data_IF_408290518839
#
_entry.id   IF_408290518839
#
_cell.length_a   1.000
_cell.length_b   1.000
_cell.length_c   1.000
_cell.angle_alpha   90.00
_cell.angle_beta   90.00
_cell.angle_gamma   90.00
#
_symmetry.space_group_name_H-M   'P 1'
#
loop_
_entity.id
_entity.type
_entity.pdbx_description
1 polymer ?
#
# COMPACT_ATOMS: atom_id res chain seq x y z
N UNK A 1 -2.25 37.41 -25.93
CA UNK A 1 -3.21 37.62 -24.93
C UNK A 1 -3.69 36.08 -23.77
N UNK A 2 -4.48 35.25 -25.25
CA UNK A 2 -5.12 33.88 -24.62
C UNK A 2 -3.81 32.89 -23.87
N UNK A 3 -2.37 33.11 -24.08
CA UNK A 3 -1.29 32.26 -23.58
C UNK A 3 -1.18 32.91 -21.65
N UNK A 4 -1.00 33.84 -21.37
CA UNK A 4 -0.98 34.50 -20.31
C UNK A 4 -2.64 34.19 -19.52
N UNK A 5 -3.63 34.40 -20.14
CA UNK A 5 -4.73 34.35 -19.30
C UNK A 5 -4.34 32.87 -19.07
N UNK A 6 -4.37 31.53 -19.63
CA UNK A 6 -4.21 30.18 -19.13
C UNK A 6 -3.20 30.24 -18.05
N UNK A 7 -1.89 30.92 -17.80
CA UNK A 7 -1.35 30.55 -16.73
C UNK A 7 -2.02 31.43 -15.71
N UNK A 8 -2.58 32.47 -15.42
CA UNK A 8 -3.71 32.56 -14.61
C UNK A 8 -4.53 31.81 -13.97
N UNK A 9 -5.17 31.21 -14.85
CA UNK A 9 -6.43 29.89 -14.97
C UNK A 9 -5.65 28.82 -13.46
N UNK A 10 -4.34 28.83 -14.28
CA UNK A 10 -3.75 27.68 -13.34
C UNK A 10 -3.00 27.82 -12.37
N UNK A 11 -3.29 29.26 -11.82
CA UNK A 11 -2.74 30.19 -10.94
C UNK A 11 -4.01 30.16 -9.50
N UNK A 12 -4.84 30.35 -10.14
CA UNK A 12 -6.30 30.42 -9.42
C UNK A 12 -6.92 29.01 -8.94
N UNK A 13 -6.31 28.19 -9.47
CA UNK A 13 -6.77 26.75 -9.13
C UNK A 13 -6.69 26.60 -7.80
N UNK A 14 -7.85 26.03 -6.92
CA UNK A 14 -7.83 25.39 -5.39
C UNK A 14 -6.81 24.49 -4.85
N UNK A 15 -5.75 24.92 -4.21
CA UNK A 15 -5.01 23.60 -3.53
C UNK A 15 -5.73 22.68 -3.12
N UNK A 16 -5.28 21.22 -3.50
CA UNK A 16 -5.89 20.55 -2.32
C UNK A 16 -5.72 20.41 -1.02
N UNK A 17 -4.56 20.90 -0.57
CA UNK A 17 -4.87 21.81 1.02
C UNK A 17 -5.17 22.69 1.03
N UNK A 18 -5.76 23.83 1.90
CA UNK A 18 -5.73 24.85 2.48
C UNK A 18 -4.58 25.23 3.28
N UNK A 19 -4.12 26.56 2.88
CA UNK A 19 -2.67 26.67 3.54
C UNK A 19 -2.68 27.18 4.85
N UNK A 20 -4.22 27.12 6.02
CA UNK A 20 -4.59 27.52 6.77
C UNK A 20 -4.59 25.79 7.35
N UNK A 21 -4.46 24.69 7.10
CA UNK A 21 -4.17 23.53 8.34
C UNK A 21 -3.18 23.88 8.75
N UNK A 22 -3.39 24.72 9.84
CA UNK A 22 -2.52 24.84 11.27
C UNK A 22 -2.35 23.37 11.30
N UNK A 23 -1.36 22.81 11.73
CA UNK A 23 -0.85 21.16 12.74
C UNK A 23 -1.86 21.84 14.04
N UNK A 24 -3.37 21.57 13.93
CA UNK A 24 -4.23 21.81 15.04
C UNK A 24 -4.01 20.91 16.06
N UNK A 25 -2.90 19.57 15.83
CA UNK A 25 -2.26 19.27 16.73
C UNK A 25 -0.68 18.90 16.59
N UNK A 26 -0.53 19.08 17.84
CA UNK A 26 1.40 18.55 17.42
C UNK A 26 1.18 16.63 17.48
N UNK A 27 1.66 16.05 16.46
CA UNK A 27 1.55 14.85 16.55
C UNK A 27 2.71 14.19 17.53
N UNK A 28 2.11 13.03 18.58
CA UNK A 28 2.70 12.43 19.44
C UNK A 28 4.38 12.26 19.12
N UNK A 29 5.24 12.59 19.80
CA UNK A 29 6.69 11.83 19.49
C UNK A 29 6.83 10.63 18.85
N UNK A 30 6.54 9.62 18.61
CA UNK A 30 5.95 8.04 18.34
C UNK A 30 5.11 7.90 17.37
N UNK A 31 4.42 9.26 16.87
CA UNK A 31 3.48 8.87 15.53
C UNK A 31 3.91 8.56 14.19
N UNK A 32 3.46 7.81 13.92
CA UNK A 32 2.38 6.77 13.17
C UNK A 32 2.90 5.30 14.82
N UNK A 33 2.43 4.89 15.00
CA UNK A 33 2.85 3.33 15.79
C UNK A 33 2.47 2.29 14.80
N UNK A 34 1.09 2.44 14.14
CA UNK A 34 0.61 2.12 12.82
C UNK A 34 -0.80 1.47 13.27
N UNK A 35 -1.45 2.10 13.77
CA UNK A 35 -2.98 1.06 13.99
C UNK A 35 -4.03 1.96 13.46
N UNK A 36 -4.91 1.37 12.31
CA UNK A 36 -5.78 2.05 11.68
C UNK A 36 -6.89 2.23 11.99
N UNK A 37 -7.99 3.09 11.86
CA UNK A 37 -9.75 3.23 12.25
C UNK A 37 -10.16 4.06 11.36
N UNK A 38 -11.30 2.89 10.29
CA UNK A 38 -12.22 3.62 9.57
C UNK A 38 -13.21 3.87 10.63
N UNK A 39 -13.74 4.64 10.63
CA UNK A 39 -14.66 5.38 11.01
C UNK A 39 -16.29 6.03 10.04
N UNK A 40 -16.78 4.99 9.84
CA UNK A 40 -18.08 5.18 9.03
C UNK A 40 -17.66 5.89 7.51
N UNK A 41 -16.83 5.37 6.97
CA UNK A 41 -15.83 5.78 5.99
C UNK A 41 -16.56 5.89 4.79
N UNK A 42 -16.71 7.07 4.04
CA UNK A 42 -17.70 7.01 2.59
C UNK A 42 -16.37 7.95 1.82
N UNK A 43 -16.08 7.30 0.01
CA UNK A 43 -15.03 7.99 -0.14
C UNK A 43 -16.00 8.10 -1.89
N UNK A 44 -15.50 9.42 -2.30
CA UNK A 44 -15.81 9.70 -3.54
C UNK A 44 -14.90 10.73 -4.60
N UNK A 45 -14.66 10.49 -5.78
CA UNK A 45 -13.69 11.07 -6.52
C UNK A 45 -13.70 12.33 -6.57
N UNK A 46 -15.14 13.15 -7.22
CA UNK A 46 -15.24 14.33 -6.80
C UNK A 46 -17.00 14.85 -6.29
N UNK A 47 -17.53 15.86 -5.85
CA UNK A 47 -18.09 15.99 -5.34
C UNK A 47 -19.73 15.75 -6.13
N UNK A 48 -19.35 15.84 -6.93
CA UNK A 48 -20.44 15.06 -8.26
C UNK A 48 -20.51 14.20 -8.26
N UNK A 49 -19.68 13.16 -7.98
CA UNK A 49 -20.07 11.60 -8.18
C UNK A 49 -20.35 10.83 -7.05
N UNK A 50 -20.96 9.77 -7.72
CA UNK A 50 -21.41 8.59 -6.33
C UNK A 50 -20.60 8.58 -5.22
N UNK A 51 -20.60 8.17 -4.39
CA UNK A 51 -20.07 7.18 -3.34
C UNK A 51 -19.64 6.07 -3.73
N UNK A 52 -18.05 5.72 -4.01
CA UNK A 52 -17.38 4.71 -4.57
C UNK A 52 -17.30 3.55 -2.95
N UNK A 53 -16.87 4.57 -2.11
CA UNK A 53 -17.04 3.30 -0.76
C UNK A 53 -18.26 3.94 0.28
N UNK A 54 -18.83 3.20 0.71
CA UNK A 54 -20.01 3.75 1.29
C UNK A 54 -20.07 2.64 3.11
N UNK A 55 -19.99 3.63 4.00
CA UNK A 55 -19.85 3.33 5.31
C UNK A 55 -19.07 1.97 5.75
N UNK A 56 -17.56 2.08 5.68
CA UNK A 56 -16.33 1.50 5.66
C UNK A 56 -16.21 1.41 7.38
N UNK A 57 -16.44 0.34 7.96
CA UNK A 57 -16.27 -0.05 9.78
C UNK A 57 -15.25 -0.66 10.12
N UNK A 58 -13.86 -0.33 9.89
CA UNK A 58 -13.13 -1.54 10.36
C UNK A 58 -12.10 -0.96 11.20
N UNK A 59 -11.27 -1.76 11.76
CA UNK A 59 -10.07 -1.12 13.19
C UNK A 59 -8.95 -2.42 12.65
N UNK A 60 -7.91 -2.11 12.19
CA UNK A 60 -6.37 -2.70 12.14
C UNK A 60 -5.40 -1.80 13.73
N UNK A 61 -4.58 -2.98 13.77
CA UNK A 61 -4.10 -3.02 14.76
C UNK A 61 -2.47 -3.24 14.54
N UNK A 62 -1.77 -2.30 15.60
CA UNK A 62 -0.44 -2.09 14.65
C UNK A 62 0.19 -3.21 14.39
N UNK A 63 1.29 -3.43 13.58
CA UNK A 63 1.68 -4.34 12.89
C UNK A 63 1.13 -5.62 12.29
N UNK A 64 -0.31 -5.49 11.94
CA UNK A 64 -1.25 -6.30 11.57
C UNK A 64 -0.72 -6.43 10.19
N UNK A 65 -0.98 -7.52 9.26
CA UNK A 65 -1.16 -7.90 7.98
C UNK A 65 -2.57 -7.61 7.63
N UNK A 66 -3.06 -7.13 6.59
CA UNK A 66 -4.54 -7.04 6.02
C UNK A 66 -3.85 -7.35 4.67
N UNK A 67 -4.55 -8.12 4.28
CA UNK A 67 -5.17 -8.49 2.65
C UNK A 67 -6.51 -8.15 2.37
N UNK A 68 -5.91 -7.59 0.90
CA UNK A 68 -7.63 -6.67 0.31
C UNK A 68 -7.82 -7.59 -1.13
N UNK A 69 -9.13 -8.40 -0.93
CA UNK A 69 -9.75 -8.75 -2.14
C UNK A 69 -11.00 -8.41 -2.58
N UNK A 70 -11.59 -8.54 -3.41
CA UNK A 70 -12.97 -8.00 -4.19
C UNK A 70 -12.92 -8.17 -5.73
N UNK A 71 -13.93 -8.02 -7.03
CA UNK A 71 -13.84 -8.10 -7.99
C UNK A 71 -13.61 -6.69 -8.56
N UNK A 72 -12.99 -6.83 -9.20
CA UNK A 72 -12.76 -5.51 -10.39
C UNK A 72 -13.66 -4.13 -10.06
N UNK A 73 -13.23 -3.33 -9.81
CA UNK A 73 -14.28 -2.28 -9.53
C UNK A 73 -15.03 -2.03 -7.84
N UNK A 74 -14.49 -3.12 -7.03
CA UNK A 74 -14.62 -3.35 -5.56
C UNK A 74 -14.80 -2.34 -5.42
N UNK A 75 -14.03 -1.28 -5.00
CA UNK A 75 -13.22 -0.26 -4.65
C UNK A 75 -11.95 -0.67 -3.43
N UNK A 76 -11.34 -1.54 -3.95
CA UNK A 76 -10.13 -2.11 -3.54
C UNK A 76 -9.02 -0.71 -3.74
N UNK A 77 -9.05 0.20 -4.80
CA UNK A 77 -7.88 1.11 -4.78
C UNK A 77 -8.26 2.45 -4.26
N UNK A 78 -9.46 2.57 -4.21
CA UNK A 78 -10.08 3.77 -3.59
C UNK A 78 -10.00 3.81 -2.36
N UNK A 79 -9.88 2.14 -1.53
CA UNK A 79 -9.98 2.29 0.03
C UNK A 79 -8.22 2.75 -0.09
N UNK A 80 -7.49 2.38 -0.60
CA UNK A 80 -6.05 2.80 -0.72
C UNK A 80 -6.04 4.34 -0.65
N UNK A 81 -6.82 5.02 -2.29
CA UNK A 81 -6.43 6.31 -1.99
C UNK A 81 -7.12 7.13 -0.71
N UNK A 82 -7.96 6.79 -0.12
CA UNK A 82 -9.07 7.55 0.97
C UNK A 82 -7.61 7.12 2.28
N UNK A 83 -6.80 6.83 2.58
CA UNK A 83 -5.55 6.54 3.90
C UNK A 83 -4.55 7.33 3.52
N UNK A 84 -4.76 7.85 1.90
CA UNK A 84 -3.73 9.34 1.40
C UNK A 84 -4.68 10.46 1.52
N UNK A 85 -5.77 10.53 1.17
CA UNK A 85 -6.49 11.31 1.47
C UNK A 85 -6.35 11.97 0.08
N UNK A 86 -6.67 10.97 -0.80
CA UNK A 86 -6.37 12.14 -2.76
C UNK A 86 -7.64 12.64 -3.00
N UNK A 87 -9.08 12.14 -1.98
CA UNK A 87 -9.94 13.21 -2.71
C UNK A 87 -10.85 13.22 -1.37
N UNK A 88 -12.42 13.21 -1.74
CA UNK A 88 -13.52 13.70 -0.77
C UNK A 88 -13.92 12.47 0.48
N UNK A 89 -13.75 12.52 1.42
CA UNK A 89 -14.11 11.88 2.59
C UNK A 89 -15.44 12.22 2.99
N UNK A 90 -16.07 11.40 3.78
CA UNK A 90 -16.94 11.48 4.70
C UNK A 90 -16.95 10.36 5.60
N UNK A 91 -16.87 10.76 7.14
CA UNK A 91 -16.73 9.78 8.04
C UNK A 91 -15.51 10.10 8.40
N UNK A 92 -14.50 9.17 9.19
CA UNK A 92 -13.19 9.70 9.69
C UNK A 92 -11.99 8.34 9.47
N UNK A 93 -10.74 8.80 9.24
CA UNK A 93 -9.82 7.43 9.46
C UNK A 93 -9.34 8.38 10.42
N UNK A 94 -8.93 7.23 11.36
CA UNK A 94 -7.73 7.93 12.81
C UNK A 94 -6.61 6.96 12.55
N UNK A 95 -5.55 7.34 12.52
CA UNK A 95 -3.66 6.73 13.22
C UNK A 95 -3.86 6.83 14.23
N UNK A 96 -4.16 5.99 15.11
CA UNK A 96 -3.03 5.41 16.68
C UNK A 96 -4.29 6.79 17.33
N UNK A 97 -5.28 7.11 16.82
CA UNK A 97 -6.46 7.87 17.09
C UNK A 97 -6.44 9.46 17.20
N UNK A 98 -5.37 9.49 16.41
CA UNK A 98 -5.56 10.62 15.71
C UNK A 98 -6.15 10.80 14.19
N UNK A 99 -7.14 11.98 14.16
CA UNK A 99 -7.91 12.52 12.77
C UNK A 99 -7.16 12.64 11.97
N UNK A 100 -6.90 11.75 11.28
CA UNK A 100 -6.26 11.96 9.27
C UNK A 100 -6.66 13.20 8.72
N UNK A 101 -7.48 14.16 9.10
CA UNK A 101 -8.34 15.31 8.71
C UNK A 101 -7.84 16.38 9.38
N UNK A 102 -7.27 16.24 10.45
CA UNK A 102 -6.75 16.93 11.46
C UNK A 102 -5.03 17.15 11.18
N UNK A 103 -4.39 16.48 10.18
CA UNK A 103 -2.87 16.75 10.02
C UNK A 103 -2.96 17.02 8.83
N UNK A 104 -1.34 17.54 8.47
CA UNK A 104 -1.35 18.02 7.25
C UNK A 104 -0.72 17.06 6.03
N UNK A 105 -1.17 17.00 4.83
CA UNK A 105 -1.44 16.44 3.86
C UNK A 105 0.47 15.83 3.66
N UNK A 106 1.12 16.82 3.94
CA UNK A 106 2.44 16.54 3.93
C UNK A 106 2.95 15.52 4.92
N UNK A 107 2.59 15.89 6.27
CA UNK A 107 2.92 14.78 7.24
C UNK A 107 2.43 13.71 7.28
N UNK A 108 1.30 13.56 7.12
CA UNK A 108 0.27 12.08 6.72
C UNK A 108 0.87 11.55 5.22
N UNK A 109 1.48 11.72 4.60
CA UNK A 109 2.08 10.90 3.42
C UNK A 109 3.37 10.64 3.47
N UNK A 110 3.88 11.66 4.45
CA UNK A 110 5.44 11.20 4.51
C UNK A 110 5.68 9.96 5.41
N UNK A 111 4.55 9.76 6.71
CA UNK A 111 4.85 8.74 7.54
C UNK A 111 4.06 7.20 7.25
N UNK A 112 3.78 7.30 5.57
CA UNK A 112 2.56 6.06 5.17
C UNK A 112 4.18 5.43 3.16
N UNK A 113 4.00 4.54 3.96
CA UNK A 113 5.05 4.19 2.29
C UNK A 113 4.07 3.33 1.25
N UNK A 114 4.11 3.63 -0.01
CA UNK A 114 3.48 3.10 -1.02
C UNK A 114 4.24 1.76 -2.28
N UNK A 115 3.98 0.94 -2.14
CA UNK A 115 4.58 0.08 -3.17
C UNK A 115 3.14 -0.22 -4.37
N UNK A 116 3.61 0.83 -5.58
CA UNK A 116 2.19 0.90 -6.51
C UNK A 116 2.30 -0.97 -7.52
N UNK A 117 1.63 -0.85 -8.06
CA UNK A 117 1.19 -1.94 -9.21
C UNK A 117 2.38 -1.68 -10.07
N UNK A 118 2.54 -0.45 -10.82
CA UNK A 118 3.09 0.33 -11.91
C UNK A 118 4.56 1.19 -11.04
N UNK A 119 5.47 0.68 -10.98
CA UNK A 119 6.66 1.02 -10.07
C UNK A 119 7.50 1.82 -11.20
N UNK A 120 7.22 3.48 -11.04
CA UNK A 120 7.48 4.65 -11.86
C UNK A 120 8.89 5.17 -11.01
N UNK A 121 9.56 4.98 -12.33
CA UNK A 121 11.22 5.62 -11.86
C UNK A 121 10.94 6.86 -12.80
N UNK A 122 12.08 7.93 -12.37
CA UNK A 122 11.78 9.11 -13.19
C UNK A 122 13.02 8.98 -13.74
N UNK A 123 13.58 10.18 -14.28
CA UNK A 123 14.75 9.96 -15.24
C UNK A 123 15.28 10.85 -14.91
N UNK A 124 16.87 10.01 -13.90
CA UNK A 124 17.51 10.21 -13.63
C UNK A 124 18.33 9.66 -12.76
N UNK A 125 19.69 9.45 -11.80
CA UNK A 125 20.31 8.04 -10.87
C UNK A 125 19.30 7.25 -10.30
N UNK A 126 19.82 5.96 -10.18
CA UNK A 126 19.39 5.44 -9.04
C UNK A 126 19.12 6.32 -7.86
N UNK A 127 20.47 6.65 -7.23
CA UNK A 127 20.44 7.89 -6.22
C UNK A 127 19.52 8.59 -5.76
N UNK A 128 18.66 9.07 -6.84
CA UNK A 128 17.66 10.42 -6.78
C UNK A 128 16.18 9.46 -6.72
N UNK A 129 16.01 8.12 -7.32
CA UNK A 129 14.84 7.23 -7.33
C UNK A 129 14.99 6.82 -5.81
N UNK A 130 15.47 6.52 -5.24
CA UNK A 130 15.77 6.31 -3.91
C UNK A 130 15.27 6.95 -2.48
N UNK A 131 16.18 8.23 -3.19
CA UNK A 131 16.47 9.17 -1.89
C UNK A 131 16.44 10.61 -2.59
N UNK A 132 15.26 11.04 -3.24
CA UNK A 132 14.90 12.81 -4.15
C UNK A 132 15.46 13.85 -2.87
N UNK A 133 15.21 13.52 -1.63
CA UNK A 133 15.00 14.70 -0.75
C UNK A 133 16.85 14.55 0.00
N UNK A 134 18.11 13.81 -0.60
CA UNK A 134 19.42 13.34 0.34
C UNK A 134 19.52 13.19 1.85
N UNK A 135 18.54 12.61 2.36
CA UNK A 135 18.31 12.15 3.90
C UNK A 135 18.91 10.67 4.36
N UNK A 136 19.69 9.90 3.09
CA UNK A 136 20.63 8.94 3.56
C UNK A 136 21.80 9.17 2.86
N UNK A 137 22.58 8.09 3.79
CA UNK A 137 24.22 7.86 3.31
C UNK A 137 23.73 6.76 1.84
N UNK A 138 24.89 6.96 1.51
CA UNK A 138 25.06 5.59 0.16
C UNK A 138 25.13 4.48 1.04
N UNK A 139 25.40 4.28 2.37
CA UNK A 139 25.74 2.96 2.89
C UNK A 139 24.71 2.48 3.61
N UNK A 140 23.35 3.73 3.73
CA UNK A 140 22.30 2.90 3.89
C UNK A 140 21.37 2.64 2.45
N UNK A 141 21.32 2.90 1.64
CA UNK A 141 21.03 3.47 0.29
C UNK A 141 21.65 1.66 -0.36
N UNK A 142 22.60 1.22 -0.73
CA UNK A 142 23.00 0.07 -0.91
C UNK A 142 22.58 -0.84 0.22
N UNK A 143 23.07 -0.99 1.55
CA UNK A 143 21.87 -2.00 2.37
C UNK A 143 20.86 -1.96 1.94
N UNK A 144 20.01 -0.92 2.07
CA UNK A 144 18.20 -1.20 1.25
C UNK A 144 18.49 -2.46 0.13
N UNK A 145 19.32 -2.03 -0.31
CA UNK A 145 19.14 -2.20 -2.13
C UNK A 145 19.92 -4.09 -1.97
N UNK A 146 20.75 -4.20 -1.09
CA UNK A 146 21.08 -5.78 -0.91
C UNK A 146 19.77 -6.75 0.12
N UNK A 147 18.90 -5.73 1.31
CA UNK A 147 17.93 -6.45 1.64
C UNK A 147 16.97 -6.70 1.03
N UNK A 148 16.25 -6.15 -0.07
CA UNK A 148 15.66 -6.60 -1.45
C UNK A 148 16.67 -7.59 -2.01
N UNK A 149 17.34 -7.93 -2.08
CA UNK A 149 18.47 -8.52 -3.30
C UNK A 149 18.07 -8.14 -4.42
N UNK A 150 18.24 -6.67 -5.10
CA UNK A 150 18.64 -6.13 -5.93
C UNK A 150 20.46 -6.35 -5.58
N UNK A 151 21.00 -7.17 -5.95
CA UNK A 151 22.62 -7.18 -5.66
C UNK A 151 23.37 -5.92 -6.93
N UNK A 152 24.87 -5.87 -6.43
CA UNK A 152 25.41 -4.88 -6.86
C UNK A 152 25.41 -5.06 -8.34
N UNK A 153 25.26 -6.73 -8.93
CA UNK A 153 25.45 -6.58 -10.28
C UNK A 153 24.68 -6.54 -11.20
N UNK A 154 23.52 -6.09 -10.34
CA UNK A 154 22.03 -5.54 -11.26
C UNK A 154 22.17 -4.37 -11.46
N UNK A 155 23.18 -3.57 -11.05
CA UNK A 155 23.14 -2.13 -11.04
C UNK A 155 24.49 -1.52 -10.96
N UNK A 156 24.96 -1.04 -12.16
CA UNK A 156 26.22 -0.30 -12.48
C UNK A 156 26.19 1.09 -11.13
N UNK A 157 25.84 0.79 -10.13
CA UNK A 157 26.18 2.06 -9.29
C UNK A 157 25.11 2.89 -9.00
N UNK A 158 24.91 3.53 -7.92
CA UNK A 158 24.42 4.82 -7.52
C UNK A 158 23.92 5.80 -8.51
N UNK A 159 24.90 6.16 -9.32
CA UNK A 159 25.39 6.82 -10.14
C UNK A 159 24.57 6.57 -11.70
N UNK A 160 24.29 5.56 -11.89
CA UNK A 160 23.91 4.29 -13.47
C UNK A 160 22.43 5.43 -13.54
N UNK A 161 22.05 5.65 -14.68
CA UNK A 161 21.04 6.86 -15.26
C UNK A 161 19.83 5.52 -15.33
N UNK A 162 19.10 6.56 -15.05
CA UNK A 162 17.25 5.96 -15.33
C UNK A 162 16.82 6.18 -16.68
N UNK A 163 16.53 5.62 -17.74
CA UNK A 163 16.20 6.36 -18.58
C UNK A 163 14.38 5.92 -19.08
N UNK A 164 13.55 7.08 -19.43
CA UNK A 164 12.51 6.83 -19.92
C UNK A 164 11.37 6.16 -19.33
N UNK A 165 11.07 6.34 -17.91
CA UNK A 165 10.42 6.00 -16.76
C UNK A 165 10.75 4.45 -16.41
N UNK A 166 12.53 4.15 -16.38
CA UNK A 166 12.95 3.08 -16.26
C UNK A 166 12.96 1.72 -16.79
N UNK A 167 12.72 2.21 -18.61
CA UNK A 167 12.67 1.58 -19.50
C UNK A 167 13.93 0.70 -19.65
N UNK A 168 15.04 0.66 -18.85
CA UNK A 168 16.35 0.54 -18.96
C UNK A 168 15.98 -0.83 -18.20
N UNK A 169 15.43 -0.97 -16.99
CA UNK A 169 14.88 -1.65 -15.90
C UNK A 169 14.14 -2.84 -16.26
N UNK A 170 13.97 -4.16 -16.08
CA UNK A 170 12.65 -5.10 -15.94
C UNK A 170 12.10 -4.61 -14.76
N UNK A 171 10.47 -5.14 -15.02
CA UNK A 171 9.79 -4.91 -14.47
C UNK A 171 10.20 -5.30 -12.34
N UNK A 172 10.33 -6.40 -12.79
CA UNK A 172 10.65 -6.84 -11.40
C UNK A 172 12.16 -6.51 -10.20
N UNK A 173 12.84 -5.79 -11.27
CA UNK A 173 13.88 -4.60 -11.02
C UNK A 173 13.51 -3.50 -10.37
N UNK A 174 12.71 -2.86 -11.25
CA UNK A 174 11.69 -1.57 -11.01
C UNK A 174 11.20 -1.80 -9.78
N UNK A 175 9.81 -2.67 -9.47
CA UNK A 175 9.88 -3.28 -7.95
C UNK A 175 10.96 -3.35 -7.12
N UNK A 176 11.56 -3.92 -6.85
CA UNK A 176 12.72 -3.91 -5.92
C UNK A 176 13.46 -3.12 -5.73
N UNK A 177 13.29 -1.75 -6.88
CA UNK A 177 13.98 -0.36 -6.35
C UNK A 177 13.13 0.26 -5.58
N UNK A 178 11.33 0.34 -6.29
CA UNK A 178 10.63 0.30 -4.90
C UNK A 178 10.47 -0.03 -3.73
N UNK A 179 10.77 -1.00 -3.76
CA UNK A 179 10.62 -2.06 -2.56
C UNK A 179 11.94 -1.13 -1.72
N UNK A 180 12.81 -1.16 -2.22
CA UNK A 180 14.22 -0.60 -0.83
C UNK A 180 13.92 0.76 -1.06
N UNK A 181 13.18 1.53 -1.70
CA UNK A 181 12.42 3.30 -1.05
C UNK A 181 11.81 3.29 -0.33
N UNK A 182 10.79 2.04 -0.04
CA UNK A 182 10.11 1.95 0.97
C UNK A 182 10.67 1.31 2.63
N UNK A 183 11.25 0.85 2.10
CA UNK A 183 12.48 0.23 3.57
C UNK A 183 13.32 1.43 3.88
N UNK A 184 14.17 2.26 3.14
CA UNK A 184 14.75 3.63 3.56
C UNK A 184 13.87 4.31 4.47
N UNK A 185 12.31 4.85 4.29
CA UNK A 185 11.55 5.32 4.75
C UNK A 185 11.21 5.25 5.92
N UNK A 186 11.50 3.26 6.60
CA UNK A 186 10.99 2.86 7.78
C UNK A 186 10.03 3.10 8.35
N UNK A 187 8.89 3.57 7.42
CA UNK A 187 7.19 4.03 7.58
C UNK A 187 6.50 2.73 8.36
N UNK A 188 6.34 3.15 9.46
CA UNK A 188 4.92 1.94 9.84
C UNK A 188 3.68 1.33 9.59
N UNK A 189 3.37 2.37 8.25
CA UNK A 189 2.08 1.86 7.49
C UNK A 189 3.14 1.71 6.26
N UNK A 190 2.55 0.27 5.52
CA UNK A 190 3.25 0.01 4.65
C UNK A 190 2.04 -0.38 3.39
N UNK A 191 1.83 0.23 2.14
CA UNK A 191 0.41 -0.32 1.44
C UNK A 191 1.03 -0.52 0.09
N UNK A 192 0.35 -1.88 0.02
CA UNK A 192 0.94 -2.64 -1.27
C UNK A 192 -0.29 -3.13 -2.55
N UNK A 193 -0.14 -2.05 -3.41
CA UNK A 193 -1.20 -2.51 -4.77
C UNK A 193 -0.56 -3.03 -5.85
N UNK A 194 -1.16 -4.23 -5.38
CA UNK A 194 -0.46 -5.22 -6.71
C UNK A 194 1.00 -5.59 -7.26
N UNK A 195 1.64 -5.38 -6.32
CA UNK A 195 2.98 -5.11 -6.87
C UNK A 195 3.61 -6.12 -7.51
N UNK A 196 3.25 -7.60 -7.75
CA UNK A 196 3.85 -8.83 -8.24
C UNK A 196 2.74 -9.20 -9.18
N UNK A 197 2.44 -8.45 -9.82
CA UNK A 197 1.43 -9.37 -11.01
C UNK A 197 1.63 -8.71 -12.25
N UNK A 198 2.57 -8.12 -12.30
CA UNK A 198 3.50 -8.35 -13.86
C UNK A 198 5.01 -8.72 -13.38
N UNK A 199 5.26 -9.40 -12.64
CA UNK A 199 6.49 -9.87 -12.40
C UNK A 199 6.39 -11.46 -12.61
N UNK A 200 7.67 -12.38 -13.16
CA UNK A 200 8.08 -13.78 -13.21
C UNK A 200 8.11 -14.37 -11.42
N UNK A 201 8.05 -15.99 -11.57
CA UNK A 201 7.57 -16.28 -10.20
C UNK A 201 8.60 -16.41 -9.20
N UNK A 202 10.05 -16.44 -10.03
CA UNK A 202 11.12 -16.11 -8.90
C UNK A 202 10.98 -14.89 -8.64
N UNK A 203 10.74 -13.97 -9.04
CA UNK A 203 11.05 -12.60 -8.92
C UNK A 203 9.80 -12.28 -7.61
N UNK A 204 8.76 -12.75 -7.97
CA UNK A 204 7.50 -12.71 -6.86
C UNK A 204 7.75 -13.01 -5.78
N UNK A 205 8.41 -14.56 -5.39
CA UNK A 205 8.66 -15.20 -4.39
C UNK A 205 10.07 -14.13 -3.73
N UNK A 206 11.18 -13.84 -3.92
CA UNK A 206 11.84 -13.00 -3.07
C UNK A 206 11.21 -11.30 -2.83
N UNK A 207 10.59 -11.00 -3.51
CA UNK A 207 9.53 -9.79 -3.37
C UNK A 207 8.71 -9.87 -2.10
N UNK A 208 8.08 -11.27 -1.92
CA UNK A 208 7.33 -11.53 -0.73
C UNK A 208 8.04 -11.97 0.28
N UNK A 209 9.28 -12.70 -0.46
CA UNK A 209 10.05 -12.87 1.10
C UNK A 209 10.86 -11.39 1.74
N UNK A 210 11.02 -10.79 1.36
CA UNK A 210 11.64 -9.51 1.69
C UNK A 210 10.24 -8.61 2.36
N UNK A 211 9.38 -8.90 1.82
CA UNK A 211 8.11 -8.08 2.23
C UNK A 211 7.84 -8.52 3.79
N UNK A 212 7.46 -10.23 4.02
CA UNK A 212 7.83 -10.86 5.25
C UNK A 212 8.96 -10.62 6.25
N UNK A 213 9.77 -10.49 5.40
CA UNK A 213 11.25 -10.54 6.57
C UNK A 213 11.57 -8.70 7.13
N UNK A 214 11.31 -7.87 6.38
CA UNK A 214 11.89 -6.56 6.37
C UNK A 214 10.74 -5.82 7.15
N UNK A 215 9.03 -6.07 6.73
CA UNK A 215 8.50 -5.18 7.61
C UNK A 215 7.42 -6.01 8.60
N UNK A 216 7.98 -6.73 8.93
CA UNK A 216 7.41 -7.47 10.05
C UNK A 216 7.13 -6.31 11.61
N UNK A 217 7.79 -5.72 11.58
CA UNK A 217 7.13 -4.22 12.73
C UNK A 217 6.38 -3.41 12.03
N UNK A 218 5.53 -3.49 10.75
CA UNK A 218 5.02 -2.52 10.35
C UNK A 218 3.14 -2.95 10.44
N UNK A 219 2.37 -2.55 10.38
CA UNK A 219 1.05 -2.01 9.62
C UNK A 219 1.13 -2.56 7.59
N UNK A 220 0.46 -3.60 7.51
CA UNK A 220 0.89 -3.33 6.10
C UNK A 220 -0.93 -4.11 5.25
N UNK A 221 -0.96 -3.36 4.31
CA UNK A 221 -2.27 -3.24 3.62
C UNK A 221 -1.89 -3.99 2.35
N UNK A 222 -1.80 -4.84 1.73
CA UNK A 222 -2.13 -5.44 0.52
C UNK A 222 -3.34 -5.95 -0.35
N UNK A 223 -3.35 -4.97 -1.59
CA UNK A 223 -4.16 -5.65 -2.37
C UNK A 223 -3.36 -6.52 -3.07
N UNK A 224 -4.16 -7.67 -2.87
CA UNK A 224 -3.80 -8.81 -4.01
C UNK A 224 -4.79 -9.51 -5.03
N UNK A 225 -3.90 -9.44 -6.31
CA UNK A 225 -5.14 -10.34 -7.02
C UNK A 225 -4.44 -11.94 -6.83
N UNK A 226 -3.14 -12.30 -6.82
CA UNK A 226 -3.16 -13.54 -6.44
C UNK A 226 -3.35 -13.99 -4.81
N UNK A 227 -4.24 -15.05 -4.65
CA UNK A 227 -4.88 -15.06 -3.20
C UNK A 227 -3.32 -15.47 -2.29
N UNK A 228 -2.67 -16.32 -3.06
CA UNK A 228 -1.25 -16.73 -2.37
C UNK A 228 -0.51 -15.62 -1.47
N UNK A 229 -0.88 -14.30 -2.17
CA UNK A 229 0.44 -13.44 -1.25
C UNK A 229 -0.01 -12.67 0.05
N UNK A 230 -1.44 -13.46 0.60
CA UNK A 230 -2.32 -12.48 1.27
C UNK A 230 -2.83 -13.81 2.27
N UNK A 231 -2.74 -14.85 1.62
CA UNK A 231 -3.40 -16.09 2.59
C UNK A 231 -2.54 -16.44 3.70
N UNK A 232 -1.42 -15.58 4.27
CA UNK A 232 -0.26 -15.79 5.56
C UNK A 232 -1.19 -14.26 6.36
N UNK A 233 -1.47 -13.54 5.70
CA UNK A 233 -2.32 -11.84 6.49
C UNK A 233 -2.78 -12.60 7.79
N UNK A 234 -2.73 -11.26 8.54
CA UNK A 234 -3.25 -12.11 10.14
C UNK A 234 -5.01 -11.69 9.99
N UNK A 235 -5.50 -10.78 8.85
CA UNK A 235 -7.02 -10.53 8.67
C UNK A 235 -6.86 -10.53 7.02
N UNK A 236 -8.38 -10.69 6.41
CA UNK A 236 -9.07 -10.46 5.45
C UNK A 236 -9.25 -9.92 5.05
N UNK A 237 -9.76 -8.68 4.25
CA UNK A 237 -11.20 -7.65 4.12
C UNK A 237 -11.52 -8.12 2.37
N UNK A 238 -12.36 -8.05 2.57
CA UNK A 238 -13.17 -8.78 1.22
C UNK A 238 -14.27 -7.66 0.99
N UNK A 239 -13.51 -6.62 -0.31
CA UNK A 239 -14.50 -5.61 -0.68
C UNK A 239 -15.82 -5.71 -1.73
N UNK A 240 -16.93 -5.30 -1.17
CA UNK A 240 -17.68 -5.49 -2.65
C UNK A 240 -18.55 -4.36 -2.91
N UNK A 241 -19.01 -3.68 -4.12
CA UNK A 241 -19.59 -2.46 -4.69
C UNK A 241 -19.26 -1.70 -3.49
N UNK A 242 -18.17 -1.10 -3.15
CA UNK A 242 -17.67 -0.29 -2.07
C UNK A 242 -17.93 -0.44 -0.64
N UNK A 243 -18.55 -1.48 -0.40
CA UNK A 243 -18.51 -1.86 1.18
C UNK A 243 -18.07 -3.23 1.55
N UNK A 244 -17.65 -3.37 3.04
CA UNK A 244 -16.96 -4.51 3.49
C UNK A 244 -18.23 -5.59 3.58
N UNK A 245 -17.71 -6.72 3.22
CA UNK A 245 -18.56 -8.05 3.65
C UNK A 245 -18.29 -9.08 4.30
N UNK A 246 -16.56 -9.25 4.73
CA UNK A 246 -15.75 -10.21 5.59
C UNK A 246 -14.61 -9.37 5.98
N UNK A 247 -14.21 -9.46 7.18
CA UNK A 247 -13.26 -8.81 8.00
C UNK A 247 -12.59 -9.58 9.08
N UNK A 248 -11.94 -11.14 8.54
CA UNK A 248 -11.35 -11.96 9.32
C UNK A 248 -10.54 -12.77 9.07
N UNK A 249 -9.58 -13.69 9.89
CA UNK A 249 -8.78 -14.27 9.59
C UNK A 249 -9.13 -15.39 8.15
N UNK A 250 -8.10 -15.05 7.68
CA UNK A 250 -7.93 -16.37 6.60
C UNK A 250 -9.19 -17.34 6.70
N UNK A 251 -8.36 -18.40 7.84
CA UNK A 251 -8.97 -19.81 8.39
C UNK A 251 -10.29 -19.87 8.68
N UNK A 252 -10.48 -19.10 9.58
CA UNK A 252 -11.73 -18.65 9.89
C UNK A 252 -12.96 -18.43 8.41
N UNK A 253 -12.71 -17.61 7.82
CA UNK A 253 -13.50 -17.33 6.34
C UNK A 253 -13.63 -18.53 5.79
N UNK A 254 -12.70 -19.25 5.75
CA UNK A 254 -12.54 -20.35 4.68
C UNK A 254 -13.34 -21.49 5.24
N UNK A 255 -13.50 -21.42 6.78
CA UNK A 255 -14.27 -21.77 7.77
C UNK A 255 -15.84 -22.03 7.88
N UNK A 256 -16.02 -20.82 7.24
CA UNK A 256 -17.52 -20.40 7.52
C UNK A 256 -18.43 -20.48 5.94
N UNK A 257 -19.72 -21.01 6.19
CA UNK A 257 -20.64 -21.16 5.24
C UNK A 257 -20.86 -19.88 4.76
N UNK A 258 -21.21 -20.01 3.16
CA UNK A 258 -21.58 -19.01 2.10
C UNK A 258 -20.60 -17.69 2.41
N UNK A 259 -18.72 -18.13 2.99
CA UNK A 259 -17.66 -16.97 2.63
C UNK A 259 -17.24 -16.57 1.46
N UNK A 260 -17.85 -15.66 1.08
CA UNK A 260 -17.26 -14.91 -0.16
C UNK A 260 -15.78 -15.12 -0.55
N UNK A 261 -14.92 -15.06 0.40
CA UNK A 261 -12.97 -15.15 0.55
C UNK A 261 -13.37 -16.75 0.15
N UNK A 262 -13.76 -17.52 0.64
CA UNK A 262 -13.78 -18.92 0.44
C UNK A 262 -14.49 -19.52 -1.12
N UNK A 263 -15.52 -18.53 -1.51
CA UNK A 263 -15.87 -18.35 -3.12
C UNK A 263 -14.72 -18.16 -3.67
N UNK A 264 -14.02 -16.87 -3.84
CA UNK A 264 -12.51 -16.92 -4.39
C UNK A 264 -11.70 -17.52 -4.76
N UNK A 265 -11.13 -18.75 -3.45
CA UNK A 265 -10.35 -19.21 -2.98
C UNK A 265 -11.08 -20.13 -3.78
N UNK A 266 -11.64 -20.66 -4.04
CA UNK A 266 -12.78 -22.54 -4.95
C UNK A 266 -12.40 -21.64 -6.35
N UNK A 267 -12.78 -20.87 -6.81
CA UNK A 267 -12.18 -20.19 -8.11
C UNK A 267 -10.93 -20.23 -8.83
N UNK A 268 -9.69 -20.25 -7.93
CA UNK A 268 -8.51 -20.38 -8.40
C UNK A 268 -8.22 -22.22 -8.84
N UNK A 269 -9.24 -23.18 -8.66
CA UNK A 269 -9.00 -24.54 -8.88
C UNK A 269 -8.42 -25.64 -7.50
N UNK A 270 -8.66 -26.33 -7.53
CA UNK A 270 -9.12 -27.52 -7.03
C UNK A 270 -7.24 -27.66 -5.83
N UNK A 271 -6.06 -27.71 -6.79
CA UNK A 271 -4.98 -27.86 -6.66
C UNK A 271 -4.53 -26.61 -5.77
N UNK A 272 -4.66 -25.41 -6.32
CA UNK A 272 -4.51 -24.18 -5.58
C UNK A 272 -5.46 -23.82 -4.45
N UNK A 273 -6.49 -24.42 -4.74
CA UNK A 273 -7.26 -23.88 -3.34
C UNK A 273 -7.29 -24.87 -2.50
N UNK A 274 -6.84 -26.01 -2.34
CA UNK A 274 -6.13 -27.20 -1.24
C UNK A 274 -4.65 -26.67 -0.73
N UNK A 275 -3.97 -26.00 -1.56
CA UNK A 275 -2.94 -25.80 -0.84
C UNK A 275 -3.41 -24.10 -0.15
N UNK A 276 -3.74 -23.22 -0.62
CA UNK A 276 -4.28 -22.03 -0.16
C UNK A 276 -5.19 -22.21 1.76
N UNK A 277 -5.88 -23.74 1.82
CA UNK A 277 -6.21 -23.95 2.96
C UNK A 277 -5.70 -24.50 3.71
N UNK A 278 -4.54 -25.24 3.44
CA UNK A 278 -3.70 -25.75 4.15
C UNK A 278 -2.98 -24.87 4.86
N UNK A 279 -1.84 -23.69 3.91
CA UNK A 279 -1.60 -22.27 4.20
C UNK A 279 -1.86 -21.48 5.30
N UNK A 280 -3.41 -21.39 5.11
CA UNK A 280 -4.06 -20.80 6.15
C UNK A 280 -3.99 -21.66 7.16
N UNK A 281 -4.35 -22.53 7.29
CA UNK A 281 -4.18 -23.95 8.92
C UNK A 281 -3.14 -23.45 9.52
N UNK A 282 -2.29 -23.55 8.41
CA UNK A 282 -0.41 -23.55 9.66
C UNK A 282 -0.68 -22.38 9.69
N UNK A 283 -0.44 -21.09 9.28
CA UNK A 283 -0.50 -19.76 9.46
C UNK A 283 -1.45 -19.64 10.91
N UNK A 284 -2.71 -19.97 11.09
CA UNK A 284 -3.82 -19.97 11.86
C UNK A 284 -3.14 -20.80 13.52
N UNK A 285 -2.37 -21.80 13.34
CA UNK A 285 -1.86 -22.61 14.22
C UNK A 285 -0.84 -21.49 14.92
N UNK A 286 0.34 -21.68 14.04
CA UNK A 286 1.15 -20.64 14.43
C UNK A 286 1.22 -19.51 15.05
N UNK A 287 -0.17 -18.79 15.15
CA UNK A 287 0.07 -17.53 16.27
C UNK A 287 -1.10 -17.86 17.27
N UNK A 288 -1.27 -19.19 17.62
CA UNK A 288 -2.32 -19.89 18.68
C UNK A 288 -0.97 -20.55 19.44
N UNK A 289 0.21 -20.85 19.45
CA UNK A 289 1.21 -21.39 19.38
C UNK A 289 2.50 -20.10 20.51
#
# INVERSE_FOLDING_TARGET
MTNVERVIEYIDLQPEESPNVKNLRSLPPQWPIGGIVFDNLSFRYSSTSSWVLTNINISIQPNEKIGIVGRTGAGKSSLIQSIFRMAELNGRILIDNVDTQQISLYDLRRHISIIPQNPVLFNDTIRINLDPFGEYSDIEIWNALDEVQLKSDMIDGLQQQVTEGGSNFSVGQRQLICLARALLRKNKILVIDEATANVDHRTDGLIQLAIRRKFVNCTVLTIAHRLRTIIDSDKILVLSHGQVMEFANPYELLCEDQSQFAELVSQTGDREAAHLIQQAKMTARARHS
#
